data_IF_560496359595
#
_entry.id   IF_560496359595
#
_cell.length_a   1.000
_cell.length_b   1.000
_cell.length_c   1.000
_cell.angle_alpha   90.00
_cell.angle_beta   90.00
_cell.angle_gamma   90.00
#
_symmetry.space_group_name_H-M   'P 1'
#
loop_
_entity.id
_entity.type
_entity.pdbx_description
1 polymer ?
#
# COMPACT_ATOMS: atom_id res chain seq x y z
N UNK A 1 8.40 5.22 17.34
CA UNK A 1 7.85 3.67 16.69
C UNK A 1 9.20 3.18 17.36
N UNK A 2 8.85 1.73 17.24
CA UNK A 2 10.08 1.23 17.76
C UNK A 2 11.06 0.85 16.36
N UNK A 3 11.65 0.43 16.04
CA UNK A 3 12.54 -0.04 14.82
C UNK A 3 12.07 -1.19 14.10
N UNK A 4 11.51 -2.27 14.87
CA UNK A 4 10.95 -3.84 14.07
C UNK A 4 9.19 -3.31 14.27
N UNK A 5 8.48 -3.38 13.50
CA UNK A 5 7.37 -3.66 13.24
C UNK A 5 6.88 -4.92 13.56
N UNK A 6 7.65 -6.32 13.39
CA UNK A 6 6.88 -7.16 13.92
C UNK A 6 6.66 -7.61 15.08
N UNK A 7 8.12 -6.76 15.85
CA UNK A 7 8.26 -6.85 17.56
C UNK A 7 6.87 -6.39 18.32
N UNK A 8 6.78 -4.63 17.43
CA UNK A 8 5.84 -3.87 18.16
C UNK A 8 4.38 -4.73 17.75
N UNK A 9 4.27 -5.74 16.60
CA UNK A 9 3.36 -6.43 16.29
C UNK A 9 3.15 -7.57 17.31
N UNK A 10 3.39 -8.42 17.56
CA UNK A 10 3.47 -9.42 19.00
C UNK A 10 3.69 -8.60 20.44
N UNK A 11 4.20 -7.98 20.39
CA UNK A 11 3.72 -6.75 22.00
C UNK A 11 2.32 -6.27 21.88
N UNK A 12 1.94 -5.75 20.65
CA UNK A 12 0.59 -5.02 20.64
C UNK A 12 -0.52 -6.26 21.14
N UNK A 13 0.07 -7.42 20.19
CA UNK A 13 -1.14 -8.36 20.43
C UNK A 13 -1.23 -9.64 22.19
N UNK A 14 -0.12 -9.41 22.68
CA UNK A 14 0.20 -9.61 23.98
C UNK A 14 -0.69 -8.52 25.24
N UNK A 15 -0.56 -7.63 24.70
CA UNK A 15 -1.73 -6.38 25.32
C UNK A 15 -2.60 -6.67 25.22
N UNK A 16 -3.18 -7.12 23.68
CA UNK A 16 -4.59 -7.50 23.35
C UNK A 16 -4.94 -8.51 24.89
N UNK A 17 -4.48 -9.66 24.65
CA UNK A 17 -4.42 -10.77 25.39
C UNK A 17 -4.51 -10.08 26.80
N UNK A 18 -3.69 -9.58 27.18
CA UNK A 18 -3.90 -9.20 28.89
C UNK A 18 -5.15 -8.24 29.30
N UNK A 19 -5.67 -7.37 28.47
CA UNK A 19 -6.86 -6.53 28.32
C UNK A 19 -8.11 -7.12 27.85
N UNK A 20 -7.96 -8.81 26.92
CA UNK A 20 -9.79 -9.33 27.22
C UNK A 20 -9.65 -9.94 28.35
N UNK A 21 -8.47 -10.76 29.28
CA UNK A 21 -8.64 -11.39 30.56
C UNK A 21 -9.53 -10.33 31.44
N UNK A 22 -9.90 -9.06 31.17
CA UNK A 22 -10.28 -8.56 32.07
C UNK A 22 -12.01 -8.23 31.89
N UNK A 23 -13.00 -8.59 32.95
CA UNK A 23 -14.07 -8.80 32.19
C UNK A 23 -15.12 -7.25 31.81
N UNK A 24 -14.36 -6.54 32.41
CA UNK A 24 -14.71 -4.70 32.37
C UNK A 24 -14.34 -4.50 30.61
N UNK A 25 -13.58 -5.46 29.90
CA UNK A 25 -13.18 -4.08 28.85
C UNK A 25 -14.01 -5.44 27.80
N UNK A 26 -14.28 -4.23 26.62
CA UNK A 26 -15.28 -4.92 26.12
C UNK A 26 -14.51 -5.04 24.43
N UNK A 27 -14.52 -6.14 24.13
CA UNK A 27 -13.58 -6.43 22.37
C UNK A 27 -12.28 -5.70 22.15
N UNK A 28 -10.93 -6.16 23.08
CA UNK A 28 -9.92 -4.76 22.32
C UNK A 28 -9.41 -5.65 21.17
N UNK A 29 -9.06 -4.67 20.51
CA UNK A 29 -8.94 -5.10 18.85
C UNK A 29 -8.00 -4.15 18.51
N UNK A 30 -6.75 -4.48 17.55
CA UNK A 30 -5.79 -3.48 16.73
C UNK A 30 -6.13 -2.67 15.42
N UNK A 31 -6.64 -1.95 15.58
CA UNK A 31 -6.90 -1.03 13.89
C UNK A 31 -6.62 -1.22 13.10
N UNK A 32 -4.51 -1.11 13.35
CA UNK A 32 -3.30 -1.50 12.15
C UNK A 32 -3.53 -2.51 11.92
N UNK A 33 -3.54 -4.04 12.53
CA UNK A 33 -3.05 -5.07 12.36
C UNK A 33 -3.35 -5.86 10.87
N UNK A 34 -4.29 -5.56 10.65
CA UNK A 34 -5.01 -5.31 9.14
C UNK A 34 -3.81 -5.75 8.26
N UNK A 35 -3.18 -6.78 7.64
CA UNK A 35 -2.31 -6.81 6.61
C UNK A 35 -2.89 -6.42 5.18
N UNK A 36 -2.63 -5.57 4.81
CA UNK A 36 -2.61 -4.98 3.03
C UNK A 36 -1.96 -6.03 2.77
N UNK A 37 -2.25 -6.90 1.20
CA UNK A 37 -1.74 -7.67 0.21
C UNK A 37 -0.80 -6.95 0.02
N UNK A 38 0.11 -7.23 -0.90
CA UNK A 38 1.69 -6.83 -1.25
C UNK A 38 1.85 -7.36 -2.49
N UNK A 39 1.50 -6.45 -3.78
CA UNK A 39 2.23 -7.22 -5.17
C UNK A 39 3.80 -7.01 -5.09
N UNK A 40 4.20 -8.33 -5.64
CA UNK A 40 6.03 -8.14 -5.67
C UNK A 40 6.15 -8.52 -7.11
N UNK A 41 6.99 -7.84 -7.59
CA UNK A 41 7.38 -7.88 -8.72
C UNK A 41 8.81 -8.49 -8.96
N UNK A 42 8.59 -9.59 -9.79
CA UNK A 42 10.09 -10.73 -9.57
C UNK A 42 10.47 -10.43 -11.32
N UNK A 43 11.33 -9.11 -11.53
CA UNK A 43 12.04 -9.02 -12.48
C UNK A 43 13.42 -9.46 -12.56
N UNK A 44 13.57 -9.86 -13.99
CA UNK A 44 15.18 -10.19 -14.06
C UNK A 44 15.62 -9.18 -14.88
N UNK A 45 16.55 -8.61 -14.09
CA UNK A 45 17.23 -7.22 -14.46
C UNK A 45 17.95 -7.30 -15.93
N UNK A 46 18.53 -8.85 -16.07
CA UNK A 46 19.26 -9.20 -17.37
C UNK A 46 18.59 -8.51 -18.17
N UNK A 47 17.83 -9.63 -18.36
CA UNK A 47 16.51 -9.68 -19.75
C UNK A 47 15.56 -8.22 -19.82
N UNK A 48 15.44 -7.45 -19.35
CA UNK A 48 15.10 -6.21 -19.20
C UNK A 48 15.68 -5.77 -19.76
N UNK A 49 17.34 -5.44 -19.64
CA UNK A 49 18.34 -4.67 -20.66
C UNK A 49 18.33 -5.12 -21.86
N UNK A 50 18.47 -6.45 -22.10
CA UNK A 50 18.20 -6.97 -23.49
C UNK A 50 17.23 -6.11 -24.46
N UNK A 51 16.29 -6.24 -23.66
CA UNK A 51 14.51 -5.39 -24.23
C UNK A 51 15.09 -3.65 -24.56
N UNK A 52 16.17 -3.01 -23.61
CA UNK A 52 16.24 -1.53 -23.72
C UNK A 52 15.61 -1.11 -22.78
N UNK A 53 14.85 -2.12 -21.66
CA UNK A 53 14.00 -1.35 -20.91
C UNK A 53 15.18 -1.13 -19.75
N UNK A 54 14.28 -0.67 -18.31
CA UNK A 54 14.90 -0.66 -16.89
C UNK A 54 14.04 -1.34 -15.90
N UNK A 55 13.95 -1.44 -14.52
CA UNK A 55 13.07 -1.82 -13.70
C UNK A 55 12.53 -0.83 -13.48
N UNK A 56 12.75 0.15 -13.51
CA UNK A 56 11.87 1.98 -13.40
C UNK A 56 11.15 2.13 -14.51
N UNK A 57 11.51 1.92 -15.72
CA UNK A 57 10.36 1.94 -16.62
C UNK A 57 9.06 0.95 -16.81
N UNK A 58 9.63 -0.15 -16.20
CA UNK A 58 7.96 -0.91 -16.01
C UNK A 58 7.59 -0.78 -15.05
N UNK A 59 8.19 -0.25 -13.78
CA UNK A 59 7.53 0.36 -12.63
C UNK A 59 6.87 1.47 -12.95
N UNK A 60 6.90 2.49 -13.90
CA UNK A 60 6.42 3.74 -14.12
C UNK A 60 4.89 3.22 -14.69
N UNK A 61 5.69 2.12 -16.12
CA UNK A 61 4.08 1.61 -16.72
C UNK A 61 3.08 0.89 -16.16
N UNK A 62 3.21 -0.16 -15.05
CA UNK A 62 2.77 -0.82 -14.02
C UNK A 62 1.67 0.00 -13.27
N UNK A 63 2.43 0.93 -12.56
CA UNK A 63 1.72 2.06 -12.01
C UNK A 63 0.72 2.78 -12.65
N UNK A 64 0.95 3.43 -13.62
CA UNK A 64 -0.08 3.62 -14.37
C UNK A 64 -1.45 3.16 -15.16
N UNK A 65 -1.39 1.87 -15.24
CA UNK A 65 -2.12 1.02 -15.54
C UNK A 65 -2.74 0.73 -14.22
N UNK A 66 -2.35 0.59 -13.00
CA UNK A 66 -3.00 0.00 -11.80
C UNK A 66 -3.63 1.06 -11.03
N UNK A 67 -3.45 2.24 -10.44
CA UNK A 67 -3.45 3.32 -9.85
C UNK A 67 -3.80 4.41 -11.05
N UNK A 68 -3.69 4.61 -12.31
CA UNK A 68 -3.74 5.69 -12.97
C UNK A 68 -3.04 6.58 -12.89
N UNK A 69 -2.93 7.49 -13.76
CA UNK A 69 -2.31 9.38 -13.74
C UNK A 69 -2.80 10.47 -13.35
N UNK A 70 -2.85 10.96 -12.48
CA UNK A 70 -3.69 12.94 -13.05
C UNK A 70 -3.13 13.36 -14.25
N UNK A 71 -3.83 13.42 -15.43
CA UNK A 71 -3.03 13.90 -16.10
C UNK A 71 -3.36 15.36 -16.84
N UNK A 72 -4.48 15.52 -16.00
CA UNK A 72 -4.47 17.15 -15.92
C UNK A 72 -5.96 17.37 -14.85
N UNK A 73 -5.83 18.90 -14.96
CA UNK A 73 -7.60 18.82 -13.77
C UNK A 73 -8.76 19.64 -15.10
N UNK A 74 -9.80 19.43 -14.52
CA UNK A 74 -11.14 19.84 -15.44
C UNK A 74 -11.81 20.68 -14.05
N UNK A 75 -12.60 21.77 -14.57
CA UNK A 75 -13.19 22.67 -13.56
C UNK A 75 -14.84 21.95 -13.68
N UNK A 76 -14.82 21.19 -12.53
CA UNK A 76 -16.21 21.01 -12.36
C UNK A 76 -17.18 22.12 -11.44
N UNK A 77 -18.32 22.90 -12.07
CA UNK A 77 -18.91 24.07 -11.51
C UNK A 77 -18.10 25.10 -10.67
N UNK A 78 -17.43 24.96 -9.37
CA UNK A 78 -16.92 25.22 -8.53
C UNK A 78 -15.81 24.63 -8.00
N UNK A 79 -15.39 23.75 -8.20
CA UNK A 79 -14.38 22.55 -7.71
C UNK A 79 -13.56 22.25 -9.04
N UNK A 80 -12.41 22.02 -8.56
CA UNK A 80 -11.35 21.04 -9.40
C UNK A 80 -11.27 20.26 -8.84
N UNK A 81 -11.55 19.30 -9.65
CA UNK A 81 -11.53 17.96 -10.09
C UNK A 81 -10.32 17.16 -11.10
N UNK A 82 -9.44 16.24 -10.39
CA UNK A 82 -9.02 15.48 -10.98
C UNK A 82 -9.37 14.33 -12.18
N UNK A 83 -8.62 14.65 -13.44
CA UNK A 83 -9.05 13.76 -14.37
C UNK A 83 -8.20 12.94 -14.49
N UNK A 84 -7.94 11.20 -14.28
CA UNK A 84 -7.22 10.38 -13.96
C UNK A 84 -7.13 9.42 -15.48
N UNK A 85 -6.39 9.45 -15.92
CA UNK A 85 -6.30 8.05 -17.14
C UNK A 85 -5.37 6.95 -16.70
N UNK A 86 -6.36 5.76 -16.98
CA UNK A 86 -6.42 4.40 -17.11
C UNK A 86 -6.31 3.67 -17.79
N UNK A 87 -5.20 2.71 -18.14
CA UNK A 87 -5.29 1.99 -19.13
C UNK A 87 -4.06 2.18 -20.04
N UNK A 88 -3.48 1.15 -21.25
CA UNK A 88 -2.34 1.70 -22.10
C UNK A 88 -3.52 1.83 -23.59
#
# INVERSE_FOLDING_TARGET
>A
IGPDPLVLRDIAHRVRTVMAANPQVVAPHLEWDERAPILYLAMEVERLLLLGLTPRDVAQQLQSQLEGRAVTQLRQDIRSVEVIARGA
#
